data_IF_388368930057
#
_entry.id   IF_388368930057
#
_cell.length_a   1.000
_cell.length_b   1.000
_cell.length_c   1.000
_cell.angle_alpha   90.00
_cell.angle_beta   90.00
_cell.angle_gamma   90.00
#
_symmetry.space_group_name_H-M   'P 1'
#
loop_
_entity.id
_entity.type
_entity.pdbx_description
1 polymer ?
#
# COMPACT_ATOMS: atom_id res chain seq x y z
N UNK A 1 8.86 17.13 -4.73
CA UNK A 1 8.98 16.02 -3.83
C UNK A 1 7.70 16.14 -2.54
N UNK A 2 8.15 15.16 -1.90
CA UNK A 2 7.43 15.13 -0.82
C UNK A 2 8.11 15.88 0.48
N UNK A 3 7.76 16.15 1.47
CA UNK A 3 8.57 16.57 2.40
C UNK A 3 9.08 15.34 3.38
N UNK A 4 10.06 15.73 4.39
CA UNK A 4 10.84 14.62 5.20
C UNK A 4 9.77 14.02 5.95
N UNK A 5 8.75 14.51 6.85
CA UNK A 5 7.70 14.13 6.97
C UNK A 5 6.96 13.44 6.70
N UNK A 6 6.43 13.57 5.34
CA UNK A 6 5.50 12.79 4.52
C UNK A 6 5.84 11.44 3.90
N UNK A 7 7.59 11.88 3.84
CA UNK A 7 8.37 10.52 3.32
C UNK A 7 8.48 9.74 4.43
N UNK A 8 8.79 9.91 5.79
CA UNK A 8 9.02 9.06 7.07
C UNK A 8 7.02 8.08 7.08
N UNK A 9 5.98 9.26 6.71
CA UNK A 9 5.04 8.14 6.80
C UNK A 9 5.07 7.25 5.78
N UNK A 10 5.55 7.59 4.65
CA UNK A 10 5.36 6.92 3.31
C UNK A 10 5.96 5.74 3.40
N UNK A 11 7.27 5.50 3.78
CA UNK A 11 8.15 4.70 4.01
C UNK A 11 7.43 3.54 5.41
N UNK A 12 7.24 4.46 6.46
CA UNK A 12 6.17 3.37 7.85
C UNK A 12 5.15 2.54 6.76
N UNK A 13 4.36 3.17 6.05
CA UNK A 13 3.63 2.65 5.14
C UNK A 13 3.43 1.46 4.27
N UNK A 14 4.75 1.87 3.57
CA UNK A 14 5.22 0.87 2.61
C UNK A 14 5.76 -0.43 3.79
N UNK A 15 6.61 -0.35 4.67
CA UNK A 15 7.17 -1.56 5.44
C UNK A 15 5.82 -2.41 6.35
N UNK A 16 4.38 -1.71 6.39
CA UNK A 16 3.16 -2.48 6.78
C UNK A 16 2.06 -2.52 6.45
N UNK A 17 2.27 -2.48 4.77
CA UNK A 17 1.36 -2.04 4.48
C UNK A 17 0.78 -3.44 4.56
N UNK A 18 1.19 -4.76 4.66
CA UNK A 18 0.99 -6.27 4.43
C UNK A 18 1.20 -6.73 5.81
N UNK A 19 1.01 -6.09 7.14
CA UNK A 19 1.02 -7.02 8.37
C UNK A 19 0.26 -7.61 8.79
N UNK A 20 -1.24 -7.50 8.15
CA UNK A 20 -2.23 -8.32 8.06
C UNK A 20 -2.19 -9.74 7.54
N UNK A 21 -1.17 -9.84 7.05
CA UNK A 21 -1.63 -10.99 6.24
C UNK A 21 -1.42 -12.24 7.20
N UNK A 22 -0.23 -12.00 8.11
CA UNK A 22 0.21 -13.52 9.09
C UNK A 22 -0.71 -13.62 9.95
N UNK A 23 -1.58 -12.78 10.22
CA UNK A 23 -2.41 -12.54 11.52
C UNK A 23 -3.35 -12.81 10.63
N UNK A 24 -4.38 -12.51 9.77
CA UNK A 24 -5.29 -13.10 8.94
C UNK A 24 -5.24 -14.92 8.46
N UNK A 25 -4.05 -14.96 8.11
CA UNK A 25 -3.70 -16.61 7.95
C UNK A 25 -4.35 -17.60 9.27
N UNK A 26 -3.62 -17.01 9.99
CA UNK A 26 -4.01 -17.18 11.34
C UNK A 26 -4.65 -17.49 12.09
N UNK A 27 -5.71 -17.00 11.90
CA UNK A 27 -7.05 -16.35 12.31
C UNK A 27 -8.31 -16.95 11.95
N UNK A 28 -8.08 -17.24 10.46
CA UNK A 28 -9.44 -17.28 9.49
C UNK A 28 -8.64 -18.36 8.31
N UNK A 29 -7.24 -18.81 8.08
CA UNK A 29 -7.14 -19.66 7.13
C UNK A 29 -6.40 -18.90 6.03
N UNK A 30 -6.67 -17.87 5.56
CA UNK A 30 -6.80 -16.97 4.82
C UNK A 30 -6.58 -15.64 4.90
N UNK A 31 -5.88 -14.83 4.05
CA UNK A 31 -5.57 -13.15 3.73
C UNK A 31 -6.11 -12.72 2.87
N UNK A 32 -7.71 -12.17 2.88
CA UNK A 32 -8.40 -11.46 2.02
C UNK A 32 -7.82 -10.58 2.30
N UNK A 33 -7.84 -9.55 0.86
CA UNK A 33 -8.42 -7.96 1.01
C UNK A 33 -9.40 -7.03 2.23
N UNK A 34 -9.95 -7.82 2.30
CA UNK A 34 -11.19 -7.49 2.97
C UNK A 34 -10.80 -7.68 4.71
N UNK A 35 -10.22 -9.19 4.68
CA UNK A 35 -10.04 -9.28 5.77
C UNK A 35 -8.46 -8.84 6.68
N UNK A 36 -7.50 -7.91 5.46
CA UNK A 36 -6.48 -7.12 5.97
C UNK A 36 -6.82 -5.67 6.14
N UNK A 37 -8.29 -5.38 5.46
CA UNK A 37 -8.69 -3.89 5.77
C UNK A 37 -9.42 -3.85 6.99
N UNK A 38 -9.65 -5.19 8.02
CA UNK A 38 -10.22 -5.16 9.06
C UNK A 38 -9.18 -5.00 9.93
N UNK A 39 -8.50 -6.02 9.94
CA UNK A 39 -7.61 -6.52 10.93
C UNK A 39 -6.40 -5.99 11.01
N UNK A 40 -5.24 -5.68 10.06
CA UNK A 40 -4.28 -4.65 9.88
C UNK A 40 -4.28 -3.40 10.81
N UNK A 41 -5.49 -2.42 10.29
CA UNK A 41 -4.94 -1.04 11.00
C UNK A 41 -4.73 -1.19 13.23
N UNK A 42 -5.19 -2.25 13.52
CA UNK A 42 -5.30 -2.42 14.61
C UNK A 42 -3.71 -3.17 15.05
N UNK A 43 -2.89 -3.99 14.32
CA UNK A 43 -1.80 -4.21 14.43
C UNK A 43 -1.04 -3.43 14.03
N UNK A 44 -0.97 -2.74 13.15
CA UNK A 44 -0.12 -1.72 12.46
C UNK A 44 -0.01 -0.29 13.80
N UNK A 45 -1.01 0.07 14.76
CA UNK A 45 -1.43 0.97 15.35
C UNK A 45 -0.35 0.55 16.65
N UNK A 46 -0.73 -0.70 17.19
CA UNK A 46 0.10 -1.28 18.00
C UNK A 46 1.36 -1.09 17.91
N UNK A 47 1.92 -1.63 17.08
CA UNK A 47 3.35 -1.96 16.23
C UNK A 47 4.20 -0.27 16.38
N UNK A 48 3.34 0.58 16.01
CA UNK A 48 3.39 2.21 15.57
C UNK A 48 4.17 2.61 16.73
N UNK A 49 2.84 2.78 18.16
CA UNK A 49 2.76 2.96 19.89
C UNK A 49 3.75 2.42 20.19
N UNK A 50 4.33 1.38 20.08
CA UNK A 50 5.59 0.69 20.52
C UNK A 50 6.60 1.20 19.90
N UNK A 51 6.77 1.78 18.75
CA UNK A 51 8.26 2.42 18.41
C UNK A 51 8.26 3.72 18.95
N UNK A 52 7.28 4.50 19.32
CA UNK A 52 7.12 5.61 19.77
C UNK A 52 6.89 6.65 18.42
N UNK A 53 6.24 6.42 17.64
CA UNK A 53 5.60 7.51 16.61
C UNK A 53 4.41 7.89 16.75
N UNK A 54 4.72 9.82 16.59
CA UNK A 54 3.18 10.43 17.09
C UNK A 54 2.29 10.07 16.53
N UNK A 55 1.26 10.22 17.63
CA UNK A 55 0.26 9.78 17.11
C UNK A 55 -0.75 10.58 15.90
N UNK A 56 -0.62 11.77 15.31
CA UNK A 56 -1.07 12.11 13.89
C UNK A 56 -0.36 11.03 13.00
N UNK A 57 0.85 10.59 12.71
CA UNK A 57 1.41 9.76 12.26
C UNK A 57 1.30 8.66 12.25
N UNK A 58 0.92 7.87 13.25
CA UNK A 58 0.18 6.22 13.51
C UNK A 58 -1.31 6.51 12.80
N UNK A 59 -1.95 7.59 13.38
CA UNK A 59 -3.37 7.38 12.08
C UNK A 59 -3.64 7.80 10.89
N UNK A 60 -2.69 8.73 10.02
CA UNK A 60 -2.33 8.55 9.08
C UNK A 60 -1.95 7.27 8.30
N UNK A 61 -0.71 6.83 9.01
CA UNK A 61 -0.04 4.99 8.34
C UNK A 61 -1.22 3.87 8.49
N UNK A 62 -2.37 4.24 9.76
CA UNK A 62 -2.78 3.05 9.49
C UNK A 62 -4.28 3.15 9.18
N UNK A 63 -4.70 4.69 8.61
CA UNK A 63 -5.31 4.80 7.56
C UNK A 63 -4.69 4.34 6.38
N UNK A 64 -3.76 4.47 5.60
CA UNK A 64 -3.11 4.38 4.61
C UNK A 64 -3.04 2.79 3.82
N UNK A 65 -2.60 1.95 5.25
CA UNK A 65 -2.43 0.64 5.07
C UNK A 65 -3.67 -0.05 5.41
N UNK A 66 -5.18 0.84 5.89
CA UNK A 66 -6.35 0.29 5.48
C UNK A 66 -6.93 0.64 3.87
N UNK A 67 -6.45 1.15 3.31
CA UNK A 67 -7.28 1.78 1.80
C UNK A 67 -5.99 1.99 0.54
N UNK A 68 -4.86 0.95 0.98
CA UNK A 68 -4.36 0.73 -0.39
C UNK A 68 -4.74 0.26 -1.40
N UNK A 69 -5.92 -0.61 -1.28
CA UNK A 69 -6.70 -1.35 -1.95
C UNK A 69 -8.11 -0.76 -2.20
N UNK A 70 -8.22 0.63 -1.70
CA UNK A 70 -9.13 1.89 -2.60
C UNK A 70 -8.72 2.30 -3.60
N UNK A 71 -9.14 1.92 -4.84
CA UNK A 71 -8.20 2.49 -5.95
C UNK A 71 -9.29 3.80 -6.28
N UNK A 72 -10.60 4.21 -5.91
CA UNK A 72 -11.21 5.09 -6.19
C UNK A 72 -11.45 6.19 -5.63
N UNK A 73 -10.43 5.74 -4.10
CA UNK A 73 -10.34 6.92 -2.83
C UNK A 73 -8.96 6.72 -2.68
N UNK A 74 -7.83 7.49 -3.28
CA UNK A 74 -6.17 7.66 -3.27
C UNK A 74 -6.15 8.99 -1.81
N UNK A 75 -5.91 8.88 -1.16
CA UNK A 75 -5.60 10.24 -0.18
C UNK A 75 -4.53 10.64 0.19
N UNK A 76 -3.92 11.78 -1.01
CA UNK A 76 -2.54 12.37 -0.67
C UNK A 76 -1.88 11.25 -1.87
N UNK A 77 -0.47 12.42 -1.97
CA UNK A 77 0.36 11.86 -2.83
C UNK A 77 1.21 10.57 -2.36
N UNK A 78 1.28 10.57 -0.98
CA UNK A 78 2.37 9.15 -0.13
C UNK A 78 1.46 7.93 -0.71
N UNK A 79 -0.11 8.06 -0.49
CA UNK A 79 -1.45 6.93 -0.79
C UNK A 79 -0.73 6.75 -2.36
N UNK A 80 -0.87 7.61 -3.21
CA UNK A 80 -0.96 7.07 -4.38
C UNK A 80 0.65 6.27 -4.58
N UNK A 81 1.39 7.41 -4.50
CA UNK A 81 2.73 6.48 -4.30
C UNK A 81 3.23 4.65 -4.26
N UNK A 82 2.23 4.91 -2.72
CA UNK A 82 2.01 3.57 -2.06
C UNK A 82 1.38 2.39 -2.76
N UNK A 83 0.22 2.85 -3.15
CA UNK A 83 -0.49 1.94 -4.20
C UNK A 83 -0.33 1.59 -5.69
N UNK A 84 1.02 2.75 -6.34
CA UNK A 84 1.64 2.55 -7.73
C UNK A 84 3.17 1.61 -7.22
N UNK A 85 3.61 1.49 -6.31
CA UNK A 85 4.45 0.52 -5.88
C UNK A 85 4.12 -0.87 -5.38
N UNK A 86 2.96 -0.71 -4.57
CA UNK A 86 2.33 -2.12 -4.69
C UNK A 86 2.29 -2.85 -5.71
N UNK A 87 1.10 -2.19 -6.79
CA UNK A 87 0.79 -2.59 -8.08
C UNK A 87 1.51 -3.22 -9.00
N UNK A 88 2.46 -2.68 -8.69
CA UNK A 88 3.90 -2.75 -9.35
C UNK A 88 4.92 -3.72 -9.23
N UNK A 89 4.72 -3.70 -8.49
CA UNK A 89 5.68 -5.28 -7.28
C UNK A 89 4.64 -6.35 -7.48
N UNK A 90 3.20 -6.39 -7.74
CA UNK A 90 2.18 -7.26 -7.87
C UNK A 90 2.11 -7.95 -9.47
N UNK A 91 3.01 -6.82 -10.29
CA UNK A 91 2.35 -6.71 -11.35
C UNK A 91 3.85 -8.14 -11.94
N UNK A 92 4.94 -7.79 -11.45
CA UNK A 92 5.98 -8.46 -11.26
C UNK A 92 6.22 -10.08 -10.99
N UNK A 93 5.36 -9.93 -9.64
CA UNK A 93 5.58 -11.68 -8.75
C UNK A 93 4.19 -12.35 -9.14
N UNK A 94 3.50 -11.55 -9.95
CA UNK A 94 1.92 -12.45 -10.44
C UNK A 94 2.11 -12.53 -11.75
N UNK A 95 3.03 -12.06 -12.38
CA UNK A 95 3.23 -12.47 -14.46
C UNK A 95 1.87 -11.80 -14.76
N UNK A 96 1.24 -10.75 -14.53
CA UNK A 96 0.35 -10.36 -14.77
C UNK A 96 0.52 -10.07 -15.90
N UNK A 97 -0.92 -10.58 -16.99
CA UNK A 97 -1.25 -10.41 -19.00
C UNK A 97 -1.03 -9.09 -18.96
N UNK A 98 -0.86 -8.86 -20.23
CA UNK A 98 -0.44 -7.61 -20.76
C UNK A 98 -1.79 -6.95 -21.14
N UNK A 99 -2.97 -7.61 -20.61
CA UNK A 99 -4.14 -6.97 -20.80
C UNK A 99 -4.86 -6.33 -19.31
N UNK A 100 -4.13 -7.39 -18.41
CA UNK A 100 -3.89 -6.72 -16.82
C UNK A 100 -3.35 -5.39 -16.87
N UNK A 101 -2.02 -5.81 -17.36
CA UNK A 101 -1.25 -4.08 -17.54
C UNK A 101 -2.14 -3.33 -17.72
N UNK A 102 -2.41 -3.07 -18.77
CA UNK A 102 -3.51 -2.20 -19.55
C UNK A 102 -4.44 -1.55 -18.41
N UNK A 103 -5.17 -2.45 -18.59
CA UNK A 103 -6.47 -2.39 -17.47
C UNK A 103 -6.30 -1.49 -16.10
N UNK A 104 -4.66 -1.69 -15.69
CA UNK A 104 -4.11 -1.28 -13.91
C UNK A 104 -3.35 0.06 -14.60
N UNK A 105 -2.89 -0.01 -15.51
CA UNK A 105 -1.90 1.56 -16.20
C UNK A 105 -2.78 3.05 -15.70
N UNK A 106 -4.33 2.61 -15.54
CA UNK A 106 -5.05 4.28 -15.63
C UNK A 106 -4.61 4.45 -14.04
N UNK A 107 -4.33 3.66 -12.99
CA UNK A 107 -4.19 3.98 -11.18
C UNK A 107 -2.66 4.66 -11.80
N UNK A 108 -1.90 4.53 -12.47
CA UNK A 108 -0.59 5.48 -12.12
C UNK A 108 -0.53 6.49 -12.56
N UNK A 109 -0.49 7.62 -11.60
CA UNK A 109 -0.23 9.38 -12.06
C UNK A 109 1.15 9.78 -11.73
N UNK A 110 1.53 9.01 -11.58
CA UNK A 110 3.50 9.80 -10.77
C UNK A 110 4.08 9.40 -12.12
N UNK A 111 4.96 10.47 -12.66
CA UNK A 111 5.69 10.14 -13.84
C UNK A 111 6.29 8.77 -13.76
N UNK A 112 7.26 8.76 -12.63
CA UNK A 112 7.88 7.69 -12.31
C UNK A 112 7.47 6.21 -12.40
N UNK A 113 5.96 6.12 -11.56
CA UNK A 113 5.13 4.96 -11.99
C UNK A 113 4.75 4.60 -12.85
N UNK A 114 4.18 5.25 -13.57
CA UNK A 114 3.92 4.92 -15.10
C UNK A 114 4.92 4.79 -16.32
N UNK A 115 6.34 5.20 -15.81
CA UNK A 115 7.35 4.75 -16.69
C UNK A 115 8.10 3.52 -16.22
N UNK A 116 7.64 3.19 -14.91
CA UNK A 116 8.15 1.85 -14.54
C UNK A 116 7.32 0.52 -14.77
N UNK A 117 5.37 1.05 -14.99
CA UNK A 117 5.05 -0.13 -15.08
C UNK A 117 4.45 -0.08 -17.07
N UNK A 118 5.11 1.29 -17.58
CA UNK A 118 4.75 0.55 -19.07
C UNK A 118 6.12 -0.26 -19.41
N UNK A 119 6.82 -0.14 -18.71
CA UNK A 119 7.88 -0.69 -18.65
C UNK A 119 7.81 -2.59 -19.01
N UNK A 120 7.20 -2.53 -18.27
CA UNK A 120 6.49 -4.44 -17.95
C UNK A 120 5.96 -4.76 -19.16
N UNK A 121 5.33 -3.53 -20.12
CA UNK A 121 4.16 -4.12 -21.01
C UNK A 121 5.53 -4.72 -22.62
N UNK A 122 6.98 -4.44 -22.29
CA UNK A 122 7.67 -4.44 -23.53
C UNK A 122 8.18 -6.11 -24.02
#
# INVERSE_FOLDING_TARGET
>A
GLSEEEQMILEAAAILHDIGIKHCKEKYGIASQELQKKEAPAIAKEFLNDCGYPASWVEKITRFIQVHHDYDHIDGMECQILVEADLWVSALEEEWTQEKIQERAKLFRTETGKVLFFNLIK
#
